data_IF_978763338796
#
_entry.id   IF_978763338796
#
_cell.length_a   1.000
_cell.length_b   1.000
_cell.length_c   1.000
_cell.angle_alpha   90.00
_cell.angle_beta   90.00
_cell.angle_gamma   90.00
#
_symmetry.space_group_name_H-M   'P 1'
#
loop_
_entity.id
_entity.type
_entity.pdbx_description
1 polymer ?
#
# COMPACT_ATOMS: atom_id res chain seq x y z
N UNK A 1 6.34 -70.15 23.01
CA UNK A 1 4.84 -69.17 23.40
C UNK A 1 6.19 -68.08 23.64
N UNK A 2 5.84 -67.22 22.60
CA UNK A 2 6.53 -65.58 22.09
C UNK A 2 5.64 -64.50 21.95
N UNK A 3 5.95 -63.55 22.74
CA UNK A 3 5.36 -62.51 23.32
C UNK A 3 5.26 -61.48 22.40
N UNK A 4 5.05 -60.84 21.19
CA UNK A 4 5.43 -59.65 20.41
C UNK A 4 5.10 -58.86 21.66
N UNK A 5 6.31 -58.05 21.58
CA UNK A 5 5.39 -56.10 22.17
C UNK A 5 5.72 -55.43 20.50
N UNK A 6 3.90 -55.43 20.61
CA UNK A 6 3.87 -54.04 19.60
C UNK A 6 4.17 -52.68 19.98
N UNK A 7 5.38 -52.30 19.10
CA UNK A 7 5.58 -51.11 20.00
C UNK A 7 4.12 -49.97 19.53
N UNK A 8 3.69 -49.30 20.87
CA UNK A 8 3.03 -48.41 20.63
C UNK A 8 3.13 -46.86 20.30
N UNK A 9 3.78 -46.53 18.82
CA UNK A 9 4.10 -45.23 18.84
C UNK A 9 2.88 -43.69 18.50
N UNK A 10 2.86 -43.21 19.88
CA UNK A 10 2.19 -42.35 19.67
C UNK A 10 2.43 -41.14 18.92
N UNK A 11 1.57 -40.85 18.02
CA UNK A 11 2.45 -39.78 16.83
C UNK A 11 2.87 -38.36 17.45
N UNK A 12 3.41 -37.90 17.38
CA UNK A 12 4.53 -36.63 17.75
C UNK A 12 3.64 -35.49 17.68
N UNK A 13 2.74 -35.09 16.57
CA UNK A 13 1.99 -34.41 16.60
C UNK A 13 0.20 -34.29 17.28
N UNK A 14 0.26 -35.27 17.98
CA UNK A 14 -0.84 -35.44 19.48
C UNK A 14 -0.48 -34.72 20.76
N UNK A 15 0.89 -35.39 20.90
CA UNK A 15 1.53 -34.56 21.97
C UNK A 15 1.33 -32.92 22.02
N UNK A 16 1.79 -32.28 21.23
CA UNK A 16 2.35 -31.01 20.40
C UNK A 16 0.61 -30.34 20.05
N UNK A 17 -0.50 -31.38 20.04
CA UNK A 17 -1.88 -30.51 19.47
C UNK A 17 -2.29 -31.00 21.39
N UNK A 18 -2.22 -31.56 22.11
CA UNK A 18 -2.29 -31.92 23.21
C UNK A 18 -1.42 -30.79 24.48
N UNK A 19 -0.39 -30.05 24.02
CA UNK A 19 0.33 -28.71 24.84
C UNK A 19 -0.40 -27.54 24.54
N UNK A 20 -0.62 -27.49 23.10
CA UNK A 20 -1.05 -26.27 22.76
C UNK A 20 -2.55 -26.10 23.04
N UNK A 21 -3.39 -27.51 23.79
CA UNK A 21 -4.46 -26.66 23.81
C UNK A 21 -4.72 -26.60 25.64
N UNK A 22 -3.60 -27.17 25.85
CA UNK A 22 -3.42 -27.08 27.49
C UNK A 22 -2.94 -25.84 27.32
N UNK A 23 -2.21 -25.70 27.06
CA UNK A 23 -1.38 -23.64 27.07
C UNK A 23 -2.71 -22.61 27.02
N UNK A 24 -3.05 -23.05 25.73
CA UNK A 24 -4.92 -22.46 25.75
C UNK A 24 -5.54 -22.43 26.91
N UNK A 25 -5.82 -23.38 27.43
CA UNK A 25 -6.70 -23.53 28.51
C UNK A 25 -6.26 -23.44 29.86
N UNK A 26 -4.91 -23.11 30.13
CA UNK A 26 -4.17 -22.59 31.45
C UNK A 26 -3.74 -21.11 31.34
N UNK A 27 -4.02 -20.22 30.20
CA UNK A 27 -4.68 -19.21 30.42
C UNK A 27 -6.50 -18.78 30.74
N UNK A 28 -6.39 -18.80 32.12
CA UNK A 28 -7.85 -19.18 32.47
C UNK A 28 -8.60 -18.08 32.35
N UNK A 29 -9.42 -17.92 31.59
CA UNK A 29 -10.51 -16.54 31.19
C UNK A 29 -11.06 -16.45 32.14
N UNK A 30 -11.04 -16.95 33.61
CA UNK A 30 -11.22 -16.15 34.71
C UNK A 30 -10.49 -15.15 35.52
N UNK A 31 -9.00 -14.89 35.04
CA UNK A 31 -7.85 -13.93 35.17
C UNK A 31 -8.17 -12.99 34.38
N UNK A 32 -8.60 -13.28 33.05
CA UNK A 32 -8.76 -12.17 32.25
C UNK A 32 -9.77 -11.34 32.51
N UNK A 33 -10.70 -11.54 33.59
CA UNK A 33 -11.88 -10.78 34.02
C UNK A 33 -11.31 -9.99 35.02
N UNK A 34 -10.41 -9.24 34.96
CA UNK A 34 -9.84 -8.36 35.90
C UNK A 34 -9.02 -7.42 35.00
N UNK A 35 -8.60 -7.80 33.72
CA UNK A 35 -8.43 -6.57 32.85
C UNK A 35 -9.41 -5.93 32.06
N UNK A 36 -9.40 -4.76 32.06
CA UNK A 36 -10.71 -3.75 31.70
C UNK A 36 -10.64 -4.23 29.66
N UNK A 37 -11.51 -4.21 29.31
CA UNK A 37 -11.66 -4.84 27.53
C UNK A 37 -10.87 -3.86 27.13
N UNK A 38 -10.70 -2.32 27.42
CA UNK A 38 -9.75 -1.52 26.85
C UNK A 38 -8.36 -1.86 26.86
N UNK A 39 -7.72 -2.46 28.20
CA UNK A 39 -6.57 -2.97 28.18
C UNK A 39 -6.08 -3.95 27.52
N UNK A 40 -6.93 -5.01 27.16
CA UNK A 40 -7.01 -6.44 26.30
C UNK A 40 -6.97 -5.66 25.15
N UNK A 41 -7.45 -5.06 24.09
CA UNK A 41 -7.52 -4.50 23.51
C UNK A 41 -6.12 -3.70 22.78
N UNK A 42 -5.86 -3.09 23.98
CA UNK A 42 -4.53 -2.17 23.75
C UNK A 42 -3.62 -3.23 23.76
N UNK A 43 -3.47 -4.23 24.25
CA UNK A 43 -2.39 -5.19 24.68
C UNK A 43 -2.37 -6.19 23.09
N UNK A 44 -3.61 -6.10 22.56
CA UNK A 44 -3.55 -6.94 21.16
C UNK A 44 -2.89 -6.42 20.70
N UNK A 45 -3.67 -5.14 20.07
CA UNK A 45 -3.07 -4.13 19.10
C UNK A 45 -1.68 -3.76 18.98
N UNK A 46 -0.75 -3.56 20.21
CA UNK A 46 0.47 -3.79 20.65
C UNK A 46 1.16 -4.41 20.06
N UNK A 47 0.80 -5.75 20.22
CA UNK A 47 1.27 -7.06 20.46
C UNK A 47 1.20 -7.40 18.72
N UNK A 48 0.26 -6.72 18.24
CA UNK A 48 0.52 -6.92 16.66
C UNK A 48 1.38 -6.30 16.13
N UNK A 49 1.05 -4.90 16.39
CA UNK A 49 2.03 -3.67 16.06
C UNK A 49 3.51 -4.19 16.11
N UNK A 50 4.13 -4.85 17.29
CA UNK A 50 5.74 -5.05 17.54
C UNK A 50 5.49 -6.16 16.55
N UNK A 51 4.50 -6.95 16.50
CA UNK A 51 4.81 -8.57 15.30
C UNK A 51 5.22 -7.85 13.90
N UNK A 52 4.58 -6.93 13.46
CA UNK A 52 4.38 -6.19 11.92
C UNK A 52 6.08 -5.84 12.32
N UNK A 53 6.56 -4.49 12.89
CA UNK A 53 7.62 -3.66 12.85
C UNK A 53 8.91 -5.42 13.15
N UNK A 54 8.67 -6.41 13.75
CA UNK A 54 9.61 -7.30 13.47
C UNK A 54 10.09 -7.80 12.89
N UNK A 55 9.12 -7.34 11.45
CA UNK A 55 9.18 -8.04 10.01
C UNK A 55 9.46 -9.38 10.21
N UNK A 56 10.24 -10.20 11.51
CA UNK A 56 10.03 -11.88 11.39
C UNK A 56 8.93 -12.66 11.19
N UNK A 57 7.18 -11.99 11.83
CA UNK A 57 5.94 -12.43 11.19
C UNK A 57 5.50 -11.88 9.85
N UNK A 58 5.37 -12.68 8.88
CA UNK A 58 4.11 -11.83 7.82
C UNK A 58 3.20 -10.89 8.45
N UNK A 59 3.22 -10.19 7.91
CA UNK A 59 2.38 -8.87 8.45
C UNK A 59 0.65 -9.11 8.31
N UNK A 60 0.46 -9.96 6.92
CA UNK A 60 -1.21 -10.47 7.32
C UNK A 60 -1.30 -11.74 8.54
N UNK A 61 -0.82 -12.33 8.35
CA UNK A 61 -0.81 -13.58 9.57
C UNK A 61 -0.63 -12.94 11.46
N UNK A 62 0.16 -12.09 11.35
CA UNK A 62 -0.04 -11.12 12.63
C UNK A 62 -0.97 -10.35 12.64
N UNK A 63 -1.87 -9.58 12.00
CA UNK A 63 -2.66 -8.79 11.86
C UNK A 63 -4.17 -9.81 11.88
N UNK A 64 -4.04 -11.19 10.95
CA UNK A 64 -4.99 -12.26 11.60
C UNK A 64 -5.22 -13.30 12.43
N UNK A 65 -3.86 -13.25 13.20
CA UNK A 65 -3.98 -13.87 14.77
C UNK A 65 -4.57 -12.36 15.63
N UNK A 66 -4.31 -11.36 15.71
CA UNK A 66 -4.74 -10.10 16.64
C UNK A 66 -6.10 -10.15 16.37
N UNK A 67 -7.01 -10.15 15.28
CA UNK A 67 -8.52 -10.19 14.63
C UNK A 67 -9.03 -11.45 15.76
N UNK A 68 -8.43 -12.88 15.30
CA UNK A 68 -8.78 -14.24 16.11
C UNK A 68 -8.92 -14.18 17.84
N UNK A 69 -7.04 -13.32 18.40
CA UNK A 69 -7.10 -13.01 19.65
C UNK A 69 -8.42 -12.09 20.08
N UNK A 70 -8.80 -11.00 19.93
CA UNK A 70 -9.79 -10.24 19.46
C UNK A 70 -11.32 -10.54 19.79
N UNK A 71 -11.48 -12.04 18.72
CA UNK A 71 -12.76 -12.46 18.76
C UNK A 71 -12.96 -13.68 19.74
N UNK A 72 -11.88 -14.30 20.56
CA UNK A 72 -11.61 -15.65 21.55
C UNK A 72 -11.70 -14.40 22.80
N UNK A 73 -11.09 -13.14 22.68
CA UNK A 73 -11.25 -13.22 23.97
C UNK A 73 -12.90 -11.63 24.39
N UNK A 74 -13.61 -12.12 23.28
CA UNK A 74 -14.83 -11.33 23.45
C UNK A 74 -15.01 -9.69 23.24
N UNK A 75 -14.37 -9.44 22.68
CA UNK A 75 -14.15 -7.82 22.37
C UNK A 75 -14.81 -7.50 20.96
N UNK A 76 -14.59 -8.45 19.92
CA UNK A 76 -15.61 -8.56 19.00
C UNK A 76 -15.94 -9.64 18.64
N UNK A 77 -17.40 -9.70 18.22
CA UNK A 77 -18.25 -10.91 17.10
C UNK A 77 -17.48 -10.71 15.55
N UNK A 78 -17.92 -12.27 15.11
CA UNK A 78 -17.24 -11.89 13.55
C UNK A 78 -18.09 -10.72 12.86
N UNK A 79 -19.61 -11.02 13.20
CA UNK A 79 -20.15 -9.34 12.68
C UNK A 79 -19.76 -8.46 12.74
N UNK A 80 -19.64 -8.02 13.95
CA UNK A 80 -19.07 -6.65 14.52
C UNK A 80 -17.57 -6.53 13.66
N UNK A 81 -16.98 -7.56 13.53
CA UNK A 81 -15.37 -7.35 13.02
C UNK A 81 -15.38 -7.01 11.60
N UNK A 82 -16.75 -7.42 10.50
CA UNK A 82 -16.71 -7.11 9.46
C UNK A 82 -17.36 -5.61 9.20
N UNK A 83 -18.62 -4.98 9.91
CA UNK A 83 -18.70 -3.62 9.86
C UNK A 83 -17.37 -2.81 9.63
N UNK A 84 -16.08 -3.35 10.39
CA UNK A 84 -15.35 -2.37 10.37
C UNK A 84 -14.34 -2.34 9.15
N UNK A 85 -14.77 -3.13 8.28
CA UNK A 85 -13.99 -3.43 6.95
C UNK A 85 -14.45 -2.28 5.77
N UNK A 86 -13.62 -1.70 5.77
CA UNK A 86 -13.64 -0.57 4.25
C UNK A 86 -13.92 -1.35 3.15
N UNK A 87 -14.83 -1.92 2.99
CA UNK A 87 -14.79 -3.14 1.41
C UNK A 87 -14.88 -1.57 0.07
N UNK A 88 -14.81 0.24 0.36
CA UNK A 88 -14.60 0.54 -0.96
C UNK A 88 -12.98 0.99 -1.26
N UNK A 89 -12.14 0.79 0.07
CA UNK A 89 -10.55 0.53 0.02
C UNK A 89 -10.48 -0.48 -0.32
N UNK A 90 -10.99 -2.12 -0.09
CA UNK A 90 -10.36 -3.56 -0.47
C UNK A 90 -11.24 -3.05 -2.08
N UNK A 91 -12.39 -2.78 -2.64
CA UNK A 91 -12.50 -2.80 -3.51
C UNK A 91 -11.59 -2.08 -4.75
N UNK A 92 -11.29 -0.76 -4.64
CA UNK A 92 -10.10 0.01 -5.31
C UNK A 92 -9.13 -0.93 -5.48
N UNK A 93 -8.23 -1.22 -4.32
CA UNK A 93 -7.26 -2.38 -4.20
C UNK A 93 -6.99 -3.33 -5.17
N UNK A 94 -8.02 -4.38 -4.82
CA UNK A 94 -8.53 -5.66 -5.86
C UNK A 94 -8.63 -4.86 -7.21
N UNK A 95 -9.47 -4.08 -7.42
CA UNK A 95 -10.08 -3.50 -9.24
C UNK A 95 -8.42 -3.04 -9.53
N UNK A 96 -7.72 -2.29 -9.25
CA UNK A 96 -6.32 -1.74 -9.61
C UNK A 96 -5.25 -2.61 -9.84
N UNK A 97 -5.26 -3.30 -8.63
CA UNK A 97 -4.66 -4.70 -9.09
C UNK A 97 -4.93 -5.54 -9.88
N UNK A 98 -6.00 -5.80 -10.13
CA UNK A 98 -6.38 -6.90 -11.57
C UNK A 98 -6.19 -5.84 -12.54
N UNK A 99 -6.77 -4.64 -12.96
CA UNK A 99 -6.78 -3.85 -13.87
C UNK A 99 -4.68 -3.95 -14.48
N UNK A 100 -3.90 -3.49 -13.40
CA UNK A 100 -2.68 -3.38 -14.12
C UNK A 100 -1.83 -4.52 -14.06
N UNK A 101 -2.34 -5.99 -13.73
CA UNK A 101 -2.04 -7.26 -13.97
C UNK A 101 -2.03 -7.27 -15.56
N UNK A 102 -3.32 -6.66 -15.79
CA UNK A 102 -3.26 -6.97 -17.50
C UNK A 102 -3.13 -5.99 -18.34
N UNK A 103 -3.20 -5.05 -18.07
CA UNK A 103 -2.30 -3.93 -18.84
C UNK A 103 -0.37 -3.89 -18.76
N UNK A 104 0.06 -4.65 -17.78
CA UNK A 104 1.26 -5.15 -17.52
C UNK A 104 1.99 -6.10 -19.03
N UNK A 105 0.88 -7.09 -18.96
CA UNK A 105 0.76 -7.93 -20.46
C UNK A 105 1.03 -7.43 -21.81
N UNK A 106 0.67 -6.23 -22.02
CA UNK A 106 1.11 -5.43 -23.26
C UNK A 106 2.25 -5.33 -23.47
N UNK A 107 3.33 -4.95 -22.34
CA UNK A 107 4.81 -4.41 -22.65
C UNK A 107 4.53 -3.35 -23.00
N UNK A 108 3.39 -2.13 -22.37
CA UNK A 108 3.47 -0.88 -22.33
C UNK A 108 4.43 0.00 -21.21
N UNK A 109 4.84 -0.50 -20.41
CA UNK A 109 5.94 0.12 -19.33
C UNK A 109 7.26 -0.29 -19.73
N UNK A 110 7.53 -0.99 -20.13
CA UNK A 110 9.02 -1.33 -20.96
C UNK A 110 9.03 -0.39 -22.02
N UNK A 111 7.82 -0.63 -23.48
CA UNK A 111 8.19 0.47 -24.05
C UNK A 111 8.20 2.02 -23.54
N UNK A 112 7.23 2.53 -22.91
CA UNK A 112 7.44 3.77 -22.11
C UNK A 112 8.92 3.85 -21.48
N UNK A 113 9.69 3.23 -21.09
CA UNK A 113 11.04 3.09 -20.70
C UNK A 113 11.92 3.24 -21.39
N UNK A 114 11.95 2.27 -22.46
CA UNK A 114 13.15 2.57 -23.54
C UNK A 114 12.98 3.72 -24.63
N UNK A 115 11.95 4.23 -24.74
CA UNK A 115 11.29 5.23 -25.74
C UNK A 115 11.49 6.59 -24.60
N UNK A 116 11.14 6.46 -23.68
CA UNK A 116 11.72 7.74 -22.89
C UNK A 116 13.67 7.65 -22.49
N UNK A 117 14.36 6.86 -22.53
CA UNK A 117 15.27 6.42 -22.29
C UNK A 117 16.01 7.46 -23.87
N UNK A 118 15.42 6.91 -24.84
CA UNK A 118 16.23 7.42 -26.61
C UNK A 118 15.52 9.04 -26.18
N UNK A 119 14.42 9.47 -26.22
CA UNK A 119 14.29 10.93 -25.70
C UNK A 119 14.90 11.24 -25.08
N UNK A 120 15.81 11.03 -24.48
CA UNK A 120 17.16 12.02 -23.81
C UNK A 120 18.53 11.60 -24.35
N UNK A 121 18.07 10.75 -25.16
CA UNK A 121 19.23 10.34 -25.63
C UNK A 121 20.31 10.00 -24.71
N UNK A 122 19.88 8.88 -23.68
CA UNK A 122 20.66 8.67 -22.92
C UNK A 122 21.63 8.77 -22.36
N UNK A 123 21.22 10.54 -21.60
CA UNK A 123 22.32 11.03 -21.29
C UNK A 123 21.48 11.18 -20.14
N UNK A 124 22.88 10.46 -18.79
CA UNK A 124 22.59 10.30 -17.29
C UNK A 124 21.89 10.90 -16.73
N UNK A 125 21.96 12.23 -16.57
CA UNK A 125 21.27 13.31 -15.51
C UNK A 125 19.71 13.29 -16.26
N UNK A 126 19.51 13.73 -17.48
CA UNK A 126 17.89 13.84 -18.09
C UNK A 126 17.61 12.17 -17.82
N UNK A 127 18.07 10.95 -17.94
CA UNK A 127 17.54 10.03 -17.60
C UNK A 127 16.86 9.60 -16.23
N UNK A 128 18.04 10.14 -15.76
CA UNK A 128 17.07 9.85 -14.07
C UNK A 128 16.00 10.70 -13.80
N UNK A 129 15.88 12.42 -14.35
CA UNK A 129 14.61 13.18 -14.16
C UNK A 129 13.55 12.49 -14.75
N UNK A 130 13.91 12.04 -16.30
CA UNK A 130 12.85 11.18 -16.94
C UNK A 130 12.09 10.11 -16.37
N UNK A 131 13.30 9.30 -15.25
CA UNK A 131 12.64 8.11 -14.82
C UNK A 131 11.52 7.81 -13.73
N UNK A 132 12.15 9.62 -12.79
CA UNK A 132 11.91 10.14 -11.66
C UNK A 132 9.62 10.93 -12.06
N UNK A 133 9.76 11.27 -13.28
CA UNK A 133 9.03 11.50 -13.72
C UNK A 133 8.22 10.29 -13.84
N UNK A 134 8.00 9.80 -14.54
CA UNK A 134 7.64 8.28 -15.06
C UNK A 134 7.05 7.63 -13.70
N UNK A 135 7.90 7.57 -13.12
CA UNK A 135 7.52 6.85 -11.98
C UNK A 135 6.72 7.17 -10.99
N UNK A 136 6.72 8.54 -10.65
CA UNK A 136 5.58 9.20 -10.10
C UNK A 136 4.39 9.42 -10.48
N UNK A 137 4.36 9.60 -12.14
CA UNK A 137 3.30 9.59 -12.99
C UNK A 137 2.07 8.16 -13.04
N UNK A 138 3.51 6.97 -12.97
CA UNK A 138 2.49 5.71 -12.92
C UNK A 138 2.21 5.67 -11.35
N UNK A 139 2.88 6.00 -10.60
CA UNK A 139 2.19 5.81 -8.87
C UNK A 139 1.38 6.18 -8.68
N UNK A 140 0.71 7.72 -9.35
CA UNK A 140 -0.20 8.66 -9.33
C UNK A 140 -1.36 7.49 -9.36
N UNK A 141 -1.83 6.83 -9.93
CA UNK A 141 -2.34 5.74 -10.50
C UNK A 141 -2.51 4.56 -10.22
N UNK A 142 -1.33 3.64 -10.23
CA UNK A 142 -0.68 2.59 -9.29
C UNK A 142 -0.36 2.36 -8.12
N UNK A 143 0.04 1.52 -7.19
CA UNK A 143 0.38 1.68 -5.89
C UNK A 143 2.13 1.61 -6.40
N UNK A 144 2.51 2.13 -4.92
CA UNK A 144 4.15 2.71 -5.60
C UNK A 144 5.13 1.56 -4.96
N UNK A 145 4.71 0.02 -4.56
CA UNK A 145 5.56 -0.94 -5.13
C UNK A 145 4.98 -1.79 -6.46
N UNK A 146 4.28 -2.01 -6.84
CA UNK A 146 3.94 -2.36 -8.05
C UNK A 146 4.56 -1.59 -9.34
N UNK A 147 4.29 -0.23 -9.25
CA UNK A 147 5.61 0.94 -9.74
C UNK A 147 6.70 0.59 -9.76
N UNK A 148 7.26 0.38 -8.77
CA UNK A 148 8.80 0.26 -8.69
C UNK A 148 8.97 -0.86 -9.33
N UNK A 149 8.83 -2.31 -8.89
CA UNK A 149 7.71 -3.33 -9.63
C UNK A 149 8.54 -3.56 -10.95
N UNK A 150 7.22 -2.41 -11.86
CA UNK A 150 7.41 -2.13 -13.11
C UNK A 150 8.71 -1.78 -14.22
N UNK A 151 9.14 -0.38 -13.47
CA UNK A 151 10.20 0.51 -13.78
C UNK A 151 11.52 -0.03 -13.89
N UNK A 152 11.64 -0.72 -12.36
CA UNK A 152 12.99 -1.05 -12.04
C UNK A 152 14.01 -2.12 -12.85
N UNK A 153 13.57 -3.16 -13.44
CA UNK A 153 14.25 -4.07 -14.07
C UNK A 153 14.59 -3.15 -15.34
N UNK A 154 13.83 -2.27 -16.04
CA UNK A 154 13.77 -1.60 -17.30
C UNK A 154 14.93 -0.77 -16.87
N UNK A 155 15.02 -0.18 -15.46
CA UNK A 155 15.76 0.84 -15.31
C UNK A 155 17.16 0.38 -14.94
N UNK A 156 17.47 -1.25 -14.32
CA UNK A 156 18.50 -1.72 -14.21
C UNK A 156 19.15 -2.33 -15.80
N UNK A 157 18.46 -2.48 -16.57
CA UNK A 157 18.68 -3.28 -18.32
C UNK A 157 19.54 -1.91 -19.06
N UNK A 158 18.63 -0.64 -18.68
CA UNK A 158 19.40 0.48 -19.28
C UNK A 158 20.50 1.36 -18.48
N UNK A 159 20.73 0.94 -17.11
CA UNK A 159 21.70 1.57 -16.46
C UNK A 159 23.15 0.84 -16.92
N UNK A 160 22.82 -0.66 -16.91
CA UNK A 160 23.79 -1.71 -17.38
C UNK A 160 24.38 -1.24 -18.55
N UNK A 161 23.59 -1.34 -19.75
CA UNK A 161 24.19 -0.36 -21.41
C UNK A 161 25.20 0.51 -21.17
N UNK A 162 24.46 1.27 -20.30
CA UNK A 162 25.40 2.51 -19.86
C UNK A 162 26.39 2.42 -19.00
N UNK A 163 26.80 1.21 -18.08
CA UNK A 163 28.08 1.17 -17.35
C UNK A 163 27.61 1.91 -16.14
N UNK A 164 26.61 2.25 -15.99
CA UNK A 164 26.68 3.30 -14.73
C UNK A 164 25.83 2.16 -13.56
N UNK A 165 26.29 2.59 -12.28
CA UNK A 165 25.49 1.95 -10.84
C UNK A 165 23.90 1.88 -11.26
N UNK A 166 22.71 0.98 -11.12
CA UNK A 166 21.53 1.38 -11.34
C UNK A 166 21.02 1.59 -9.29
N UNK A 167 21.75 1.92 -8.48
CA UNK A 167 21.39 2.32 -6.78
C UNK A 167 20.97 3.48 -6.92
N UNK A 168 21.36 4.44 -7.74
CA UNK A 168 21.35 5.94 -7.48
C UNK A 168 19.77 5.80 -8.31
N UNK A 169 19.51 5.74 -9.53
CA UNK A 169 18.28 5.47 -9.91
C UNK A 169 17.02 4.86 -9.50
N UNK A 170 17.22 3.78 -9.10
CA UNK A 170 16.63 2.70 -8.18
C UNK A 170 16.11 3.62 -6.65
N UNK A 171 17.16 4.17 -6.20
CA UNK A 171 16.93 5.54 -5.10
C UNK A 171 15.84 6.46 -5.17
N UNK A 172 16.18 6.94 -6.47
CA UNK A 172 15.46 8.45 -6.81
C UNK A 172 14.08 7.33 -7.77
N UNK A 173 14.13 6.47 -8.17
CA UNK A 173 12.70 5.90 -8.17
C UNK A 173 11.54 5.80 -7.16
N UNK A 174 12.23 4.65 -6.25
CA UNK A 174 11.80 4.47 -4.62
C UNK A 174 11.23 5.81 -3.93
N UNK A 175 11.73 7.23 -4.53
CA UNK A 175 11.29 8.52 -3.50
C UNK A 175 10.15 9.05 -4.48
N UNK A 176 10.12 8.92 -5.89
CA UNK A 176 9.23 9.71 -6.49
C UNK A 176 8.18 8.73 -6.83
N UNK A 177 8.01 7.53 -6.25
CA UNK A 177 6.82 6.86 -6.22
C UNK A 177 6.23 7.01 -5.21
N UNK A 178 6.74 7.65 -4.16
CA UNK A 178 6.15 7.72 -2.74
C UNK A 178 5.48 9.09 -3.17
N UNK A 179 6.36 9.69 -3.93
CA UNK A 179 5.75 11.31 -3.68
C UNK A 179 4.80 11.47 -4.93
N UNK A 180 4.83 10.61 -6.00
CA UNK A 180 3.70 10.93 -7.02
C UNK A 180 1.97 9.89 -6.60
N UNK A 181 2.39 8.78 -5.57
CA UNK A 181 1.64 7.93 -4.80
C UNK A 181 0.49 8.56 -3.75
N UNK A 182 1.62 10.01 -3.48
CA UNK A 182 1.00 10.53 -2.24
C UNK A 182 -0.25 11.82 -3.15
N UNK A 183 0.88 12.27 -3.96
CA UNK A 183 -0.56 13.00 -5.35
C UNK A 183 -1.70 13.04 -5.48
N UNK A 184 -2.32 11.60 -5.55
CA UNK A 184 -3.25 11.02 -5.80
C UNK A 184 -4.35 10.36 -4.82
N UNK A 185 -5.70 10.39 -5.25
CA UNK A 185 -6.57 9.21 -4.03
C UNK A 185 -5.89 7.95 -4.05
N UNK A 186 -5.65 7.56 -5.31
CA UNK A 186 -5.54 5.77 -6.03
C UNK A 186 -4.17 5.26 -5.65
N UNK A 187 -2.98 6.48 -5.51
CA UNK A 187 -1.81 6.14 -5.76
C UNK A 187 -1.23 5.46 -4.68
N UNK A 188 -2.14 5.56 -3.70
CA UNK A 188 -1.25 5.07 -2.08
C UNK A 188 -2.41 4.07 -1.36
N UNK A 189 -2.09 2.97 -0.69
CA UNK A 189 -3.52 2.77 -0.07
C UNK A 189 -3.89 3.73 1.30
N UNK A 190 -2.98 4.05 1.66
CA UNK A 190 -3.23 5.35 2.82
C UNK A 190 -4.41 6.29 2.62
N UNK A 191 -4.33 6.91 0.76
CA UNK A 191 -5.06 7.65 0.55
C UNK A 191 -6.21 7.28 0.11
N UNK A 192 -6.37 6.20 -0.32
CA UNK A 192 -8.13 5.46 -0.59
C UNK A 192 -8.49 5.49 0.77
N UNK A 193 -7.63 4.75 1.86
CA UNK A 193 -8.31 5.10 3.16
C UNK A 193 -8.48 6.40 3.91
N UNK A 194 -7.85 7.35 3.45
CA UNK A 194 -8.35 8.86 4.03
C UNK A 194 -9.61 8.84 3.21
N UNK A 195 -9.91 9.23 1.90
CA UNK A 195 -10.34 9.30 1.11
C UNK A 195 -11.72 8.77 1.12
N UNK A 196 -11.69 7.25 0.94
CA UNK A 196 -13.28 6.69 1.65
C UNK A 196 -13.75 7.13 3.11
N UNK A 197 -12.96 7.41 4.00
CA UNK A 197 -13.85 7.66 5.04
C UNK A 197 -14.04 8.63 5.32
N UNK A 198 -13.02 10.11 4.91
CA UNK A 198 -13.66 11.16 4.74
C UNK A 198 -14.67 12.16 3.76
N UNK A 199 -15.18 11.01 3.12
CA UNK A 199 -15.67 11.37 1.60
C UNK A 199 -15.16 12.14 0.53
N UNK A 200 -13.77 12.40 0.25
CA UNK A 200 -12.74 13.58 0.14
C UNK A 200 -13.15 13.19 -1.33
N UNK A 201 -13.26 13.59 -2.53
CA UNK A 201 -12.75 13.09 -3.86
C UNK A 201 -11.39 13.45 -4.45
N UNK A 202 -11.41 12.49 -5.62
CA UNK A 202 -10.10 12.55 -6.52
C UNK A 202 -9.42 13.86 -6.78
N UNK A 203 -9.79 15.04 -6.85
CA UNK A 203 -9.71 16.27 -7.14
C UNK A 203 -9.72 17.38 -6.18
N UNK A 204 -10.28 16.49 -4.33
CA UNK A 204 -9.40 17.14 -3.57
C UNK A 204 -8.55 16.64 -3.47
N UNK A 205 -7.83 15.09 -3.24
CA UNK A 205 -6.26 15.16 -3.50
C UNK A 205 -5.71 15.62 -4.21
N UNK A 206 -6.05 16.07 -5.71
CA UNK A 206 -5.10 16.15 -6.59
C UNK A 206 -4.76 17.85 -6.76
N UNK A 207 -5.76 18.58 -6.05
CA UNK A 207 -5.66 19.72 -5.66
C UNK A 207 -4.96 20.33 -4.74
N UNK A 208 -4.96 19.64 -3.43
CA UNK A 208 -4.59 19.87 -2.14
C UNK A 208 -2.81 19.24 -2.11
N UNK A 209 -3.07 17.42 -1.93
CA UNK A 209 -2.26 17.05 -2.07
C UNK A 209 -0.69 17.11 -3.06
N UNK A 210 -1.49 16.86 -4.50
CA UNK A 210 -0.77 16.70 -5.77
C UNK A 210 -0.04 18.20 -6.28
N UNK A 211 -0.14 18.91 -5.83
CA UNK A 211 0.23 20.66 -5.74
C UNK A 211 1.57 20.59 -4.89
N UNK A 212 1.27 19.88 -3.89
CA UNK A 212 2.36 20.02 -2.42
C UNK A 212 3.72 18.96 -3.29
N UNK A 213 3.13 17.75 -3.53
CA UNK A 213 3.96 16.73 -4.07
C UNK A 213 4.31 17.42 -5.42
N UNK A 214 4.07 18.24 -6.68
CA UNK A 214 4.97 18.35 -7.62
C UNK A 214 6.12 19.61 -6.89
N UNK A 215 6.05 20.30 -5.97
CA UNK A 215 7.04 21.24 -5.27
C UNK A 215 7.81 20.27 -4.56
N UNK A 216 7.68 19.44 -3.79
CA UNK A 216 8.71 18.11 -3.08
C UNK A 216 9.46 17.50 -4.30
N UNK A 217 8.77 17.17 -5.61
CA UNK A 217 9.56 16.59 -6.28
C UNK A 217 10.16 17.34 -7.04
N UNK A 218 10.23 18.89 -7.53
CA UNK A 218 11.22 19.84 -7.78
C UNK A 218 12.37 20.13 -7.22
N UNK A 219 12.14 19.76 -5.41
CA UNK A 219 13.01 19.75 -4.52
C UNK A 219 14.19 18.59 -4.75
N UNK A 220 13.17 17.39 -4.73
CA UNK A 220 13.57 15.95 -4.30
C UNK A 220 14.80 16.09 -6.10
N UNK A 221 14.27 16.34 -7.49
CA UNK A 221 15.64 16.70 -8.27
C UNK A 221 16.75 17.28 -8.20
N UNK A 222 16.52 18.36 -7.50
CA UNK A 222 17.55 19.19 -7.67
C UNK A 222 18.50 18.50 -6.33
N UNK A 223 17.99 17.82 -5.69
CA UNK A 223 19.12 17.61 -4.08
C UNK A 223 19.56 16.04 -4.94
N UNK A 224 19.15 15.53 -5.65
CA UNK A 224 19.81 14.43 -6.20
C UNK A 224 20.63 14.95 -7.60
N UNK A 225 20.65 15.83 -7.66
CA UNK A 225 21.31 16.59 -8.34
C UNK A 225 22.92 16.85 -8.09
N UNK A 226 23.05 16.89 -6.46
CA UNK A 226 23.94 17.83 -5.80
C UNK A 226 24.20 16.26 -5.67
N UNK A 227 23.66 15.20 -4.66
CA UNK A 227 23.97 13.88 -4.70
C UNK A 227 24.76 12.95 -5.31
N UNK A 228 24.15 12.86 -6.69
CA UNK A 228 24.87 11.86 -7.39
C UNK A 228 25.57 12.67 -8.51
N UNK A 229 25.79 13.60 -8.87
CA UNK A 229 26.80 14.49 -9.69
C UNK A 229 27.93 13.42 -10.51
N UNK A 230 28.62 12.72 -9.35
CA UNK A 230 29.79 12.33 -9.18
C UNK A 230 29.81 10.75 -10.04
N UNK A 231 28.35 10.11 -9.66
CA UNK A 231 27.83 9.15 -10.38
C UNK A 231 27.21 9.00 -12.17
N UNK A 232 27.48 10.29 -12.34
CA UNK A 232 26.46 9.95 -13.26
C UNK A 232 27.07 10.51 -14.78
N UNK A 233 28.44 10.01 -14.94
CA UNK A 233 29.64 9.97 -15.86
C UNK A 233 29.47 8.93 -16.85
N UNK A 234 29.33 8.97 -18.10
CA UNK A 234 29.15 8.43 -19.30
C UNK A 234 29.70 8.75 -20.85
N UNK A 235 30.52 7.98 -20.98
CA UNK A 235 31.01 7.80 -22.71
C UNK A 235 30.17 7.54 -23.79
N UNK A 236 30.44 9.07 -24.43
CA UNK A 236 29.40 9.17 -25.75
C UNK A 236 28.76 7.91 -27.02
N UNK A 237 29.62 7.17 -26.62
CA UNK A 237 29.66 5.24 -26.95
C UNK A 237 28.77 4.51 -26.53
N UNK A 238 28.35 4.77 -24.97
CA UNK A 238 27.44 3.39 -24.15
C UNK A 238 25.93 4.70 -24.14
N UNK A 239 26.27 5.42 -24.59
CA UNK A 239 25.14 6.75 -24.58
C UNK A 239 24.24 6.52 -26.16
N UNK A 240 25.40 5.91 -27.64
CA UNK A 240 24.99 5.32 -28.48
C UNK A 240 24.14 4.37 -28.22
N UNK A 241 24.83 3.07 -27.88
CA UNK A 241 23.65 2.08 -27.30
C UNK A 241 22.58 2.21 -26.81
N UNK A 242 22.32 3.15 -25.77
CA UNK A 242 20.46 2.95 -26.15
C UNK A 242 19.63 3.82 -27.13
N UNK A 243 20.17 4.38 -27.67
CA UNK A 243 19.89 4.81 -29.37
C UNK A 243 19.19 3.69 -30.12
N UNK A 244 19.99 2.37 -29.83
CA UNK A 244 19.77 1.16 -30.97
C UNK A 244 19.10 0.40 -30.43
N UNK A 245 18.42 0.56 -29.16
CA UNK A 245 17.75 -0.09 -28.55
C UNK A 245 16.35 -0.34 -29.58
N UNK A 246 15.88 -1.57 -29.65
CA UNK A 246 14.28 -1.06 -29.95
C UNK A 246 13.25 -1.50 -29.57
N UNK A 247 12.85 -0.41 -29.26
CA UNK A 247 11.08 0.08 -28.25
C UNK A 247 10.10 -0.78 -28.78
N UNK A 248 9.96 -1.36 -30.15
CA UNK A 248 8.94 -1.87 -30.35
C UNK A 248 9.57 -3.67 -30.08
N UNK A 249 10.50 -3.88 -29.68
CA UNK A 249 10.85 -5.45 -29.44
C UNK A 249 10.04 -6.03 -28.11
N UNK A 250 10.12 -4.74 -27.15
CA UNK A 250 9.50 -5.22 -25.69
C UNK A 250 8.01 -5.24 -26.06
N UNK A 251 7.26 -4.81 -27.14
CA UNK A 251 5.55 -4.69 -27.22
C UNK A 251 5.23 -6.52 -27.36
N UNK A 252 4.57 -6.71 -26.21
CA UNK A 252 3.92 -8.58 -26.20
C UNK A 252 2.76 -8.56 -27.41
N UNK A 253 2.13 -7.34 -26.70
CA UNK A 253 0.81 -7.52 -27.46
C UNK A 253 0.30 -6.10 -28.23
N UNK A 254 0.71 -5.57 -29.29
CA UNK A 254 0.09 -4.63 -29.65
C UNK A 254 -1.37 -3.97 -29.96
N UNK A 255 -2.20 -4.96 -29.72
CA UNK A 255 -3.77 -4.94 -29.93
C UNK A 255 -4.21 -4.42 -28.17
N UNK A 256 -3.18 -5.04 -27.24
CA UNK A 256 -3.33 -5.16 -26.02
C UNK A 256 -2.83 -4.02 -25.34
N UNK A 257 -1.91 -3.07 -26.42
CA UNK A 257 -1.26 -1.78 -25.50
C UNK A 257 -2.00 -0.65 -26.10
N UNK A 258 -2.83 -0.89 -27.10
CA UNK A 258 -3.52 0.04 -27.59
C UNK A 258 -5.12 0.08 -26.86
N UNK A 259 -5.68 -1.25 -26.55
CA UNK A 259 -6.63 -1.14 -25.47
C UNK A 259 -6.50 -0.93 -24.60
N UNK A 260 -5.13 -0.81 -23.43
CA UNK A 260 -4.52 -0.40 -21.90
C UNK A 260 -4.73 1.18 -22.04
N UNK A 261 -4.20 1.83 -23.48
CA UNK A 261 -3.68 2.99 -23.67
C UNK A 261 -5.08 3.77 -23.34
N UNK A 262 -5.66 3.42 -24.02
CA UNK A 262 -7.41 4.05 -24.15
C UNK A 262 -8.09 3.54 -22.55
N UNK A 263 -7.85 2.21 -22.00
CA UNK A 263 -8.39 1.93 -20.58
C UNK A 263 -7.72 2.74 -19.48
N UNK A 264 -6.45 2.87 -19.26
CA UNK A 264 -6.49 4.11 -18.28
C UNK A 264 -6.39 5.27 -18.59
N UNK A 265 -6.67 5.74 -19.85
CA UNK A 265 -7.66 7.30 -19.19
C UNK A 265 -8.45 7.11 -19.43
N UNK A 266 -9.94 6.62 -19.28
CA UNK A 266 -11.24 6.03 -19.41
C UNK A 266 -11.18 5.86 -17.53
N UNK A 267 -9.72 4.98 -17.03
CA UNK A 267 -10.07 4.87 -15.59
C UNK A 267 -9.32 6.27 -15.01
N UNK A 268 -8.61 7.03 -15.35
CA UNK A 268 -8.46 8.43 -14.79
C UNK A 268 -9.59 8.82 -14.59
N UNK A 269 -10.21 9.40 -16.15
CA UNK A 269 -11.58 10.47 -15.91
C UNK A 269 -12.53 9.81 -15.50
N UNK A 270 -13.07 8.30 -15.14
CA UNK A 270 -13.74 7.77 -14.09
C UNK A 270 -13.53 8.15 -12.63
N UNK A 271 -12.10 8.41 -12.33
CA UNK A 271 -11.88 8.72 -10.33
C UNK A 271 -11.99 10.38 -10.90
N UNK A 272 -11.62 10.81 -11.91
CA UNK A 272 -11.94 12.37 -12.24
C UNK A 272 -13.33 12.75 -11.40
N UNK A 273 -14.14 11.61 -12.32
CA UNK A 273 -15.85 12.07 -12.14
C UNK A 273 -16.73 11.20 -11.42
N UNK A 274 -16.29 10.46 -10.54
CA UNK A 274 -16.65 9.59 -9.60
C UNK A 274 -17.50 10.62 -8.57
N UNK A 275 -16.90 11.61 -7.97
CA UNK A 275 -18.02 12.16 -7.34
C UNK A 275 -19.69 12.81 -8.11
N UNK A 276 -18.85 13.60 -9.22
CA UNK A 276 -20.35 13.72 -9.81
C UNK A 276 -21.43 12.92 -10.38
N UNK A 277 -20.88 11.44 -10.83
CA UNK A 277 -21.27 10.56 -11.28
C UNK A 277 -22.32 9.48 -9.88
N UNK A 278 -22.15 10.11 -8.49
CA UNK A 278 -22.23 9.38 -7.18
C UNK A 278 -21.64 8.38 -7.18
N UNK A 279 -20.43 7.39 -7.77
CA UNK A 279 -20.21 6.11 -7.93
C UNK A 279 -19.33 6.04 -6.81
N UNK A 280 -18.98 5.36 -5.95
CA UNK A 280 -17.76 4.59 -5.19
C UNK A 280 -16.33 4.48 -6.02
N UNK A 281 -15.38 5.17 -5.65
CA UNK A 281 -14.18 4.51 -6.28
C UNK A 281 -13.70 3.39 -6.63
N UNK A 282 -14.41 2.56 -5.56
CA UNK A 282 -14.57 1.06 -6.18
C UNK A 282 -15.04 0.37 -7.12
N UNK A 283 -15.82 0.88 -7.27
CA UNK A 283 -17.24 0.50 -8.54
C UNK A 283 -16.43 1.12 -9.73
N UNK A 284 -15.66 2.23 -9.70
CA UNK A 284 -14.61 2.49 -10.99
C UNK A 284 -13.68 1.46 -11.37
N UNK A 285 -13.21 1.00 -10.50
CA UNK A 285 -11.74 0.36 -10.03
C UNK A 285 -11.87 -1.29 -10.73
N UNK A 286 -12.83 -1.85 -10.27
CA UNK A 286 -13.48 -3.26 -10.22
C UNK A 286 -14.20 -3.17 -12.05
N UNK A 287 -15.10 -2.40 -12.43
CA UNK A 287 -15.61 -2.11 -13.86
C UNK A 287 -14.12 -2.01 -14.46
N UNK A 288 -13.41 -0.93 -14.00
CA UNK A 288 -12.44 -0.84 -15.07
C UNK A 288 -11.36 -2.54 -15.55
N UNK A 289 -11.20 -3.53 -14.22
CA UNK A 289 -10.91 -4.22 -14.42
C UNK A 289 -11.44 -5.65 -15.05
N UNK A 290 -12.76 -5.36 -14.83
CA UNK A 290 -13.56 -6.41 -15.48
C UNK A 290 -13.55 -6.31 -17.21
N UNK A 291 -13.69 -4.77 -17.29
CA UNK A 291 -13.84 -4.28 -18.87
C UNK A 291 -12.62 -5.19 -19.69
N UNK A 292 -11.22 -4.39 -18.70
CA UNK A 292 -9.59 -4.59 -19.68
C UNK A 292 -9.45 -6.24 -19.08
N UNK A 293 -10.17 -7.54 -18.12
CA UNK A 293 -10.03 -8.44 -18.72
C UNK A 293 -10.71 -9.66 -19.80
N UNK A 294 -11.66 -8.92 -19.88
CA UNK A 294 -12.92 -9.09 -21.51
C UNK A 294 -12.26 -8.85 -22.18
N UNK A 295 -11.84 -7.95 -23.07
CA UNK A 295 -11.27 -7.11 -24.01
C UNK A 295 -10.01 -7.44 -24.11
N UNK A 296 -9.13 -7.74 -22.80
CA UNK A 296 -7.00 -8.29 -22.95
C UNK A 296 -7.55 -9.97 -23.35
N UNK A 297 -8.82 -10.70 -23.51
CA UNK A 297 -9.04 -12.12 -23.72
C UNK A 297 -7.58 -12.68 -22.87
N UNK A 298 -7.41 -12.30 -21.62
CA UNK A 298 -6.48 -12.84 -20.70
C UNK A 298 -6.93 -13.53 -20.02
N UNK A 299 -5.77 -15.14 -19.44
CA UNK A 299 -6.22 -15.68 -18.48
C UNK A 299 -6.38 -14.87 -17.44
N UNK A 300 -7.63 -15.33 -16.81
CA UNK A 300 -8.66 -15.23 -15.71
C UNK A 300 -7.89 -14.80 -14.44
N UNK A 301 -7.11 -16.86 -14.68
CA UNK A 301 -6.52 -17.02 -12.95
C UNK A 301 -5.21 -16.68 -13.19
N UNK A 302 -4.57 -16.34 -14.10
CA UNK A 302 -2.90 -15.74 -14.12
C UNK A 302 -3.32 -14.69 -13.73
N UNK A 303 -4.30 -13.59 -14.34
CA UNK A 303 -4.48 -12.30 -13.59
C UNK A 303 -5.21 -11.85 -12.09
N UNK A 304 -5.89 -13.34 -11.53
CA UNK A 304 -6.10 -13.28 -10.35
C UNK A 304 -5.11 -13.42 -9.28
N UNK A 305 -3.97 -14.67 -9.60
CA UNK A 305 -2.34 -14.78 -9.41
C UNK A 305 -1.58 -13.59 -8.90
N UNK A 306 -1.92 -12.70 -10.21
CA UNK A 306 -1.07 -11.78 -9.96
C UNK A 306 -1.46 -10.77 -8.93
N UNK A 307 -2.55 -10.55 -8.14
CA UNK A 307 -3.07 -9.36 -7.08
C UNK A 307 -2.29 -10.06 -5.80
N UNK A 308 -1.77 -9.22 -5.22
CA UNK A 308 -1.00 -9.17 -3.90
C UNK A 308 -2.51 -9.11 -2.91
N UNK A 309 -2.58 -11.32 -2.46
CA UNK A 309 -3.56 -11.69 -1.71
C UNK A 309 -3.40 -10.97 -0.78
N UNK A 310 -1.91 -11.39 -0.16
CA UNK A 310 -1.07 -11.28 1.37
C UNK A 310 -1.69 -9.99 1.56
N UNK A 311 -1.46 -9.04 0.68
CA UNK A 311 -1.75 -7.14 1.22
C UNK A 311 -3.40 -6.54 1.56
N UNK A 312 -3.64 -7.87 0.57
CA UNK A 312 -5.82 -7.83 0.95
C UNK A 312 -6.10 -8.36 2.53
N UNK A 313 -5.94 -9.16 2.98
CA UNK A 313 -5.77 -10.25 3.77
C UNK A 313 -5.18 -8.92 4.89
N UNK A 314 -3.99 -8.61 4.97
CA UNK A 314 -3.20 -7.51 6.22
C UNK A 314 -4.31 -6.49 5.89
N UNK A 315 -5.53 -5.98 4.64
CA UNK A 315 -5.94 -4.59 5.24
C UNK A 315 -7.15 -5.19 6.25
N UNK A 316 -8.01 -6.32 5.26
CA UNK A 316 -9.24 -7.18 6.04
C UNK A 316 -8.93 -7.02 7.54
N UNK A 317 -8.00 -7.88 8.19
CA UNK A 317 -7.38 -7.58 9.63
C UNK A 317 -7.06 -6.56 10.14
N UNK A 318 -6.34 -5.46 9.37
CA UNK A 318 -6.07 -4.30 10.01
C UNK A 318 -7.34 -3.45 10.53
N UNK A 319 -8.18 -3.50 9.65
CA UNK A 319 -9.12 -3.01 9.69
C UNK A 319 -10.20 -3.34 10.76
N UNK A 320 -9.95 -4.73 11.02
CA UNK A 320 -10.97 -5.47 12.22
C UNK A 320 -9.78 -5.13 13.93
N UNK A 321 -8.99 -5.06 13.45
CA UNK A 321 -7.91 -4.94 14.89
C UNK A 321 -8.16 -3.40 15.03
N UNK A 322 -8.03 -2.52 14.22
CA UNK A 322 -8.49 -1.01 14.70
C UNK A 322 -9.92 -1.49 15.20
N UNK A 323 -10.54 -1.64 14.78
CA UNK A 323 -12.54 -1.37 15.00
C UNK A 323 -12.23 -1.94 16.41
N UNK A 324 -11.42 -3.55 16.78
CA UNK A 324 -11.24 -3.58 18.20
C UNK A 324 -10.89 -2.65 19.11
N UNK A 325 -10.12 -1.42 18.82
CA UNK A 325 -9.66 -0.36 19.82
C UNK A 325 -10.79 0.63 19.88
N UNK A 326 -11.46 0.95 18.71
CA UNK A 326 -12.97 1.33 18.55
C UNK A 326 -13.90 1.02 19.30
N UNK A 327 -14.31 -0.22 19.12
CA UNK A 327 -15.96 -1.06 20.17
C UNK A 327 -15.43 -0.33 21.41
N UNK A 328 -14.21 -0.89 22.07
CA UNK A 328 -13.72 -0.55 23.33
C UNK A 328 -13.65 0.67 24.15
N UNK A 329 -14.13 1.69 23.44
CA UNK A 329 -13.66 3.42 23.28
C UNK A 329 -12.55 3.83 23.49
N UNK A 330 -11.36 3.19 23.28
CA UNK A 330 -9.66 3.54 23.18
C UNK A 330 -9.35 4.53 21.98
N UNK A 331 -10.32 4.84 21.33
CA UNK A 331 -10.27 5.60 19.87
C UNK A 331 -10.26 6.90 20.62
N UNK A 332 -11.10 6.99 21.20
CA UNK A 332 -12.12 8.51 22.32
C UNK A 332 -11.34 8.61 22.89
N UNK A 333 -10.78 7.88 23.94
CA UNK A 333 -10.01 8.22 25.32
C UNK A 333 -8.82 8.68 24.21
N UNK A 334 -8.09 8.56 23.46
CA UNK A 334 -6.99 8.98 22.80
C UNK A 334 -7.22 10.27 22.33
N UNK A 335 -8.34 10.48 21.45
CA UNK A 335 -8.85 11.65 20.90
C UNK A 335 -9.22 12.78 21.86
N UNK A 336 -9.51 12.55 22.93
CA UNK A 336 -10.00 13.36 24.21
C UNK A 336 -8.70 13.92 24.75
N UNK A 337 -7.98 12.92 24.70
CA UNK A 337 -6.07 13.28 25.69
C UNK A 337 -5.74 14.20 24.36
N UNK A 338 -5.62 13.92 23.49
CA UNK A 338 -5.11 14.90 22.31
C UNK A 338 -5.80 16.03 22.38
N UNK A 339 -6.97 16.19 22.56
CA UNK A 339 -8.35 17.65 22.61
C UNK A 339 -7.62 18.20 23.50
N UNK A 340 -7.44 17.52 24.91
CA UNK A 340 -7.22 18.06 26.34
C UNK A 340 -5.82 18.97 25.98
N UNK A 341 -4.77 17.97 25.41
CA UNK A 341 -3.34 18.28 25.26
C UNK A 341 -3.19 19.72 24.17
N UNK A 342 -4.01 19.91 23.29
CA UNK A 342 -4.12 21.15 22.45
C UNK A 342 -4.83 22.59 22.64
N UNK A 343 -5.89 21.89 23.97
CA UNK A 343 -6.73 23.27 24.45
C UNK A 343 -7.82 23.43 23.58
N UNK A 344 -8.06 22.35 22.98
CA UNK A 344 -8.88 23.04 21.76
C UNK A 344 -9.04 23.46 20.84
N UNK A 345 -7.14 23.66 20.44
CA UNK A 345 -7.25 24.33 19.50
C UNK A 345 -6.52 23.74 18.17
N UNK A 346 -7.09 24.07 17.15
CA UNK A 346 -7.04 23.28 15.93
C UNK A 346 -5.48 23.37 15.22
N UNK A 347 -5.11 24.05 15.06
CA UNK A 347 -3.47 24.21 14.66
C UNK A 347 -2.91 24.06 15.39
N UNK A 348 -2.52 23.79 16.47
CA UNK A 348 -2.10 23.17 17.53
C UNK A 348 -2.04 21.37 17.72
N UNK A 349 -2.90 21.02 17.02
CA UNK A 349 -4.11 19.41 17.40
C UNK A 349 -3.11 18.98 15.55
N UNK A 350 -3.20 19.79 14.74
CA UNK A 350 -3.07 19.42 13.31
C UNK A 350 -1.46 19.63 13.30
N UNK A 351 -0.43 20.35 13.97
CA UNK A 351 0.71 20.74 14.10
C UNK A 351 1.68 19.11 14.73
N UNK A 352 0.64 19.07 15.96
CA UNK A 352 1.31 17.82 16.96
C UNK A 352 0.55 16.04 15.92
N UNK A 353 -0.31 16.56 15.08
CA UNK A 353 -0.36 14.94 13.95
C UNK A 353 0.54 14.98 12.77
N UNK A 354 0.85 16.49 12.49
CA UNK A 354 1.42 16.59 11.57
C UNK A 354 3.29 15.68 11.75
N UNK A 355 3.79 16.09 12.69
CA UNK A 355 5.09 16.05 12.99
C UNK A 355 5.19 14.20 13.84
N UNK A 356 3.98 14.11 14.53
CA UNK A 356 3.60 12.93 15.26
C UNK A 356 4.16 11.98 14.08
N UNK A 357 2.98 12.19 13.50
CA UNK A 357 2.85 11.37 11.91
C UNK A 357 4.09 11.08 11.33
N UNK A 358 4.79 12.12 11.02
CA UNK A 358 6.22 11.91 10.40
C UNK A 358 7.35 11.11 10.98
N UNK A 359 7.36 11.54 12.62
CA UNK A 359 8.54 10.48 13.09
C UNK A 359 7.73 9.07 13.57
N UNK A 360 6.19 9.29 13.72
CA UNK A 360 6.16 7.79 14.09
C UNK A 360 6.19 6.87 12.65
N UNK A 361 5.46 7.51 11.09
CA UNK A 361 5.79 7.01 10.24
C UNK A 361 7.48 6.28 9.62
N UNK A 362 8.20 7.00 10.40
CA UNK A 362 9.33 6.62 9.92
C UNK A 362 10.21 5.13 10.61
N UNK A 363 9.26 4.91 11.77
CA UNK A 363 9.48 3.78 12.19
C UNK A 363 8.35 2.80 12.08
N UNK A 364 7.17 2.99 11.93
CA UNK A 364 6.14 2.48 11.60
C UNK A 364 6.08 2.17 9.99
N UNK A 365 5.61 1.41 9.47
CA UNK A 365 4.83 1.05 8.25
C UNK A 365 3.58 2.17 8.16
N UNK A 366 3.53 3.02 7.18
CA UNK A 366 2.38 4.02 7.19
C UNK A 366 0.90 3.78 6.91
N UNK A 367 0.71 2.36 6.05
CA UNK A 367 -0.87 1.75 6.61
C UNK A 367 -1.47 1.66 7.69
N UNK A 368 -0.55 0.68 8.55
CA UNK A 368 -0.93 0.76 10.38
C UNK A 368 -0.98 1.99 10.87
N UNK A 369 -0.39 2.73 11.14
CA UNK A 369 -0.22 4.24 11.50
C UNK A 369 -1.65 4.87 10.88
N UNK A 370 -1.68 5.07 9.54
CA UNK A 370 -3.28 5.56 9.12
C UNK A 370 -4.25 5.00 9.16
N UNK A 371 -4.53 3.79 9.22
CA UNK A 371 -5.65 2.87 9.87
C UNK A 371 -6.25 3.79 11.13
N UNK A 372 -4.95 3.34 12.14
CA UNK A 372 -5.48 3.90 13.50
C UNK A 372 -5.70 5.81 13.50
N UNK A 373 -5.08 6.43 12.67
CA UNK A 373 -4.96 7.67 12.61
C UNK A 373 -6.49 8.23 12.39
N UNK A 374 -7.13 7.78 11.18
CA UNK A 374 -8.64 8.02 10.80
C UNK A 374 -9.60 7.82 11.41
N UNK A 375 -9.87 7.06 12.22
CA UNK A 375 -10.99 7.06 13.57
C UNK A 375 -10.64 8.01 15.00
N UNK A 376 -9.15 8.26 14.85
CA UNK A 376 -8.91 8.95 15.94
C UNK A 376 -9.30 10.72 15.81
N UNK A 377 -8.61 11.12 14.33
CA UNK A 377 -9.37 12.17 13.59
C UNK A 377 -10.71 12.36 13.63
N UNK A 378 -11.47 11.78 13.18
CA UNK A 378 -13.00 11.69 13.16
C UNK A 378 -13.71 11.38 14.53
N UNK A 379 -13.20 10.71 15.54
CA UNK A 379 -13.75 10.88 16.97
C UNK A 379 -13.28 12.90 17.73
N UNK A 380 -12.16 13.14 17.12
CA UNK A 380 -12.09 14.51 17.48
C UNK A 380 -12.99 15.44 16.62
N UNK A 381 -13.43 15.00 15.64
CA UNK A 381 -14.81 15.98 15.05
C UNK A 381 -15.79 15.58 15.45
N UNK A 382 -16.29 14.87 16.09
CA UNK A 382 -17.61 14.37 16.86
C UNK A 382 -17.38 14.67 17.84
N UNK A 383 -16.12 15.44 18.84
CA UNK A 383 -15.86 15.94 19.94
C UNK A 383 -16.16 17.67 20.09
N UNK A 384 -16.22 18.21 18.55
CA UNK A 384 -16.53 19.52 18.29
C UNK A 384 -15.39 20.34 18.36
N UNK A 385 -14.57 19.43 17.37
CA UNK A 385 -13.31 20.10 16.94
C UNK A 385 -13.37 20.39 15.38
N UNK A 386 -13.75 21.90 14.90
CA UNK A 386 -13.38 21.81 13.23
C UNK A 386 -12.58 21.03 12.53
N UNK A 387 -13.32 19.54 12.16
CA UNK A 387 -11.78 18.80 11.37
C UNK A 387 -11.75 18.54 9.66
#
# INVERSE_FOLDING_TARGET
MHFKLEHCRIPVAMIYRRSFYICLSVISVKELNFMSQQAISIIVFVVVFIAIMSEKVHRAVAAVAGVVALIMLGILTIDSAVEYIDFNTIGVLVGMMLFVAVVKQSGIFEYTAIKAAKLVKGEPWHLMIVFMIITAVCSAFLDNVTTVLLVGPMTIAITKILGLNPVPYLMTQILSSNIGGTGTLIGDPPNIMIGSKAGLSFADFAINTGSICIVIMIVTIFAFKFIYKKALIVTPDKMQAVMELDEKSVIKDAALMKKSIVMILLVVLGFVFHSKLGLESSIIALTAATIMILIGRQNVEESIADVEWPTIIFFIALFMVVGGMETTGVIDQLADMLMSATGGNMVVAMLIILWGSAVLSAILDNIPFVATMIPLIISMGDSGMDV
#
